data_IF_672232580815
#
_entry.id   IF_672232580815
#
_cell.length_a   1.000
_cell.length_b   1.000
_cell.length_c   1.000
_cell.angle_alpha   90.00
_cell.angle_beta   90.00
_cell.angle_gamma   90.00
#
_symmetry.space_group_name_H-M   'P 1'
#
loop_
_entity.id
_entity.type
_entity.pdbx_description
1 polymer ?
#
# COMPACT_ATOMS: atom_id res chain seq x y z
N UNK A 1 45.98 1.59 33.76
CA UNK A 1 45.45 2.52 33.07
C UNK A 1 44.38 1.91 32.06
N UNK A 2 43.28 3.07 32.35
CA UNK A 2 41.54 2.17 32.23
C UNK A 2 41.06 2.58 30.95
N UNK A 3 40.34 2.04 30.61
CA UNK A 3 39.13 2.35 29.46
C UNK A 3 39.01 2.38 27.72
N UNK A 4 38.64 1.75 27.32
CA UNK A 4 37.27 1.86 26.62
C UNK A 4 36.98 0.65 26.19
N UNK A 5 35.65 0.15 26.39
CA UNK A 5 34.85 -0.43 26.25
C UNK A 5 33.92 0.45 25.05
N UNK A 6 33.64 -0.13 23.40
CA UNK A 6 33.20 0.48 22.70
C UNK A 6 32.08 -0.98 22.38
N UNK A 7 30.91 -0.83 22.67
CA UNK A 7 29.71 -1.36 22.40
C UNK A 7 29.06 -1.43 21.01
N UNK A 8 28.96 -2.00 20.43
CA UNK A 8 28.27 -1.72 19.01
C UNK A 8 26.94 -2.56 19.70
N UNK A 9 25.77 -2.03 20.06
CA UNK A 9 24.53 -2.22 20.13
C UNK A 9 23.87 -2.56 18.60
N UNK A 10 23.09 -3.97 19.37
CA UNK A 10 21.72 -3.91 18.27
C UNK A 10 21.56 -3.36 16.69
N UNK A 11 21.41 -4.68 16.29
CA UNK A 11 21.14 -4.27 14.82
C UNK A 11 19.64 -4.62 14.57
N UNK A 12 18.78 -4.28 14.10
CA UNK A 12 17.43 -4.81 13.23
C UNK A 12 17.02 -6.02 14.32
N UNK A 13 16.00 -5.68 15.28
CA UNK A 13 14.87 -5.97 15.70
C UNK A 13 13.71 -5.93 13.58
N UNK A 14 13.29 -7.44 13.61
CA UNK A 14 12.73 -7.09 12.31
C UNK A 14 11.20 -6.68 12.48
N UNK A 15 10.85 -4.62 12.75
CA UNK A 15 9.48 -4.39 12.90
C UNK A 15 8.43 -4.96 11.52
N UNK A 16 7.87 -5.91 12.32
CA UNK A 16 6.87 -6.66 11.82
C UNK A 16 5.56 -5.47 12.10
N UNK A 17 4.80 -4.86 10.88
CA UNK A 17 3.72 -4.65 10.92
C UNK A 17 2.86 -4.72 12.08
N UNK A 18 2.94 -3.74 13.38
CA UNK A 18 1.77 -4.23 14.46
C UNK A 18 0.81 -3.39 13.72
N UNK A 19 -0.25 -4.41 13.16
CA UNK A 19 -1.47 -4.01 12.94
C UNK A 19 -1.85 -2.89 13.72
N UNK A 20 -2.17 -1.94 13.97
CA UNK A 20 -1.93 -0.69 14.79
C UNK A 20 -3.68 -0.83 15.18
N UNK A 21 -3.82 -1.32 16.54
CA UNK A 21 -4.79 -1.09 17.15
C UNK A 21 -5.56 0.06 17.24
N UNK A 22 -6.17 0.49 16.18
CA UNK A 22 -7.10 1.77 16.97
C UNK A 22 -7.73 1.84 17.79
N UNK A 23 -6.69 2.75 18.93
CA UNK A 23 -7.21 2.66 20.31
C UNK A 23 -8.42 3.76 20.03
N UNK A 24 -9.58 3.09 20.22
CA UNK A 24 -10.88 3.98 20.23
C UNK A 24 -10.79 5.25 21.40
N UNK A 25 -10.52 5.79 21.00
CA UNK A 25 -9.87 7.73 21.91
C UNK A 25 -9.56 8.66 21.12
N UNK A 26 -10.70 9.13 20.36
CA UNK A 26 -11.11 10.50 19.73
C UNK A 26 -11.50 10.63 18.38
N UNK A 27 -12.82 10.78 17.98
CA UNK A 27 -13.64 10.60 16.87
C UNK A 27 -12.97 11.98 16.13
N UNK A 28 -11.79 12.04 15.85
CA UNK A 28 -10.85 13.10 14.90
C UNK A 28 -9.55 12.32 14.44
N UNK A 29 -9.81 12.17 12.86
CA UNK A 29 -8.19 11.87 12.49
C UNK A 29 -7.01 12.40 12.90
N UNK A 30 -6.14 11.70 13.41
CA UNK A 30 -4.73 11.97 13.47
C UNK A 30 -3.92 12.65 12.17
N UNK A 31 -3.47 13.63 12.50
CA UNK A 31 -2.41 14.54 11.19
C UNK A 31 -1.70 13.12 10.44
N UNK A 32 -1.51 12.62 10.59
CA UNK A 32 -0.73 11.05 9.86
C UNK A 32 -2.30 10.62 8.99
N UNK A 33 -3.30 10.22 9.63
CA UNK A 33 -4.31 9.85 8.87
C UNK A 33 -5.22 10.80 7.70
N UNK A 34 -4.97 12.00 8.65
CA UNK A 34 -5.79 13.19 7.37
C UNK A 34 -4.66 13.31 6.26
N UNK A 35 -3.39 13.05 5.92
CA UNK A 35 -2.51 13.13 5.34
C UNK A 35 -2.48 11.81 4.42
N UNK A 36 -2.98 10.73 4.61
CA UNK A 36 -3.25 9.42 4.35
C UNK A 36 -4.81 9.68 3.03
N UNK A 37 -5.54 10.14 4.15
CA UNK A 37 -6.94 10.64 3.53
C UNK A 37 -7.02 11.78 2.44
N UNK A 38 -5.83 12.31 2.33
CA UNK A 38 -5.27 13.36 1.24
C UNK A 38 -4.73 12.91 -0.05
N UNK A 39 -3.85 11.52 0.62
CA UNK A 39 -3.22 10.58 -0.54
C UNK A 39 -3.98 9.80 -1.69
N UNK A 40 -4.95 8.98 -0.47
CA UNK A 40 -6.03 8.14 -0.98
C UNK A 40 -6.61 8.38 -2.68
N UNK A 41 -6.78 9.51 -3.20
CA UNK A 41 -7.71 9.83 -4.53
C UNK A 41 -6.45 9.86 -5.26
N UNK A 42 -5.18 9.87 -5.27
CA UNK A 42 -4.30 10.33 -6.30
C UNK A 42 -3.76 8.68 -6.48
N UNK A 43 -3.57 8.01 -5.31
CA UNK A 43 -3.22 6.62 -5.19
C UNK A 43 -4.07 5.50 -6.28
N UNK A 44 -5.34 5.91 -5.56
CA UNK A 44 -6.85 5.43 -6.16
C UNK A 44 -6.56 5.47 -8.41
N UNK A 45 -6.07 7.20 -8.21
CA UNK A 45 -6.18 7.62 -9.83
C UNK A 45 -4.87 6.77 -10.59
N UNK A 46 -3.83 6.47 -9.62
CA UNK A 46 -2.60 5.70 -10.16
C UNK A 46 -2.62 4.18 -10.36
N UNK A 47 -3.24 3.70 -9.47
CA UNK A 47 -3.20 2.31 -9.23
C UNK A 47 -4.79 2.33 -10.74
N UNK A 48 -5.41 2.60 -10.62
CA UNK A 48 -6.59 2.51 -11.86
C UNK A 48 -5.79 3.19 -13.46
N UNK A 49 -4.34 4.19 -13.54
CA UNK A 49 -4.17 4.07 -14.75
C UNK A 49 -2.91 3.17 -14.79
N UNK A 50 -2.36 2.43 -13.97
CA UNK A 50 -1.78 1.35 -13.99
C UNK A 50 -2.56 -0.12 -14.15
N UNK A 51 -3.78 -0.29 -13.57
CA UNK A 51 -3.98 -1.10 -13.56
C UNK A 51 -4.75 -1.09 -15.66
N UNK A 52 -5.64 0.02 -16.09
CA UNK A 52 -5.57 0.05 -17.15
C UNK A 52 -4.56 -0.35 -18.28
N UNK A 53 -3.35 0.01 -17.63
CA UNK A 53 -1.98 -0.13 -18.59
C UNK A 53 -1.77 -1.57 -18.53
N UNK A 54 -1.95 -2.41 -17.54
CA UNK A 54 -1.84 -3.39 -17.67
C UNK A 54 -2.86 -4.38 -18.34
N UNK A 55 -4.00 -4.00 -18.35
CA UNK A 55 -4.85 -4.34 -19.09
C UNK A 55 -4.86 -4.28 -20.15
N UNK A 56 -4.66 -3.05 -21.00
CA UNK A 56 -4.17 -2.90 -22.30
C UNK A 56 -3.19 -3.86 -22.71
N UNK A 57 -1.81 -4.05 -21.92
CA UNK A 57 -0.87 -5.00 -22.37
C UNK A 57 -1.56 -6.86 -22.69
N UNK A 58 -2.70 -7.00 -21.66
CA UNK A 58 -2.74 -8.17 -21.63
C UNK A 58 -3.73 -8.23 -22.24
N UNK A 59 -4.27 -7.53 -23.03
CA UNK A 59 -5.35 -7.60 -23.96
C UNK A 59 -4.60 -7.30 -25.52
N UNK A 60 -3.32 -6.83 -25.63
CA UNK A 60 -2.49 -7.25 -26.74
C UNK A 60 -2.11 -8.49 -26.91
N UNK A 61 -2.44 -9.02 -28.53
CA UNK A 61 -2.59 -10.71 -28.93
C UNK A 61 -1.03 -10.95 -28.59
N UNK A 62 0.07 -10.72 -28.90
CA UNK A 62 1.12 -10.71 -28.85
C UNK A 62 1.67 -10.85 -27.06
N UNK A 63 0.76 -10.35 -26.46
CA UNK A 63 1.20 -10.35 -25.09
C UNK A 63 1.07 -12.16 -24.79
N UNK A 64 0.53 -13.26 -24.60
CA UNK A 64 0.58 -14.86 -24.48
C UNK A 64 1.17 -14.92 -25.67
N UNK A 65 2.05 -14.34 -26.59
CA UNK A 65 3.18 -15.11 -27.16
C UNK A 65 4.57 -15.07 -26.53
N UNK A 66 4.24 -13.94 -25.24
CA UNK A 66 5.70 -13.69 -24.88
C UNK A 66 5.90 -14.68 -23.60
N UNK A 67 7.44 -14.94 -22.83
CA UNK A 67 7.72 -15.95 -21.80
C UNK A 67 6.86 -15.47 -20.83
N UNK A 68 6.94 -16.87 -20.49
CA UNK A 68 5.35 -17.26 -19.37
C UNK A 68 5.61 -16.80 -17.89
N UNK A 69 7.12 -16.71 -17.48
CA UNK A 69 7.65 -15.84 -16.36
C UNK A 69 7.28 -14.29 -16.47
N UNK A 70 7.11 -13.61 -17.65
CA UNK A 70 6.90 -12.29 -17.99
C UNK A 70 5.41 -12.09 -17.97
N UNK A 71 4.49 -12.54 -18.56
CA UNK A 71 3.05 -12.68 -18.86
C UNK A 71 2.41 -12.95 -17.27
N UNK A 72 3.15 -14.29 -16.46
CA UNK A 72 2.73 -14.44 -15.04
C UNK A 72 2.72 -13.34 -14.04
N UNK A 73 4.08 -12.42 -14.43
CA UNK A 73 3.99 -11.29 -13.77
C UNK A 73 3.56 -9.85 -13.78
N UNK A 74 3.23 -9.60 -15.40
CA UNK A 74 2.06 -8.72 -15.69
C UNK A 74 0.38 -9.25 -14.86
N UNK A 75 0.18 -10.62 -15.55
CA UNK A 75 -0.89 -10.98 -14.91
C UNK A 75 -0.96 -11.08 -13.17
N UNK A 76 -0.16 -11.13 -12.43
CA UNK A 76 0.38 -10.95 -10.81
C UNK A 76 0.07 -9.40 -10.71
N UNK A 77 0.95 -8.69 -11.26
CA UNK A 77 0.59 -6.93 -11.10
C UNK A 77 -1.02 -6.43 -11.03
N UNK A 78 -1.42 -6.96 -12.35
CA UNK A 78 -2.72 -7.19 -12.76
C UNK A 78 -3.43 -7.33 -11.55
N UNK A 79 -3.82 -7.96 -11.02
CA UNK A 79 -4.47 -8.39 -10.13
C UNK A 79 -3.62 -8.27 -8.63
N UNK A 80 -2.70 -7.60 -8.41
CA UNK A 80 -2.44 -7.08 -7.41
C UNK A 80 -2.90 -5.63 -7.13
N UNK A 81 -3.12 -4.66 -8.47
CA UNK A 81 -3.60 -3.33 -9.10
C UNK A 81 -5.09 -3.60 -8.34
N UNK A 82 -5.88 -4.20 -8.80
CA UNK A 82 -7.21 -4.64 -8.62
C UNK A 82 -7.33 -4.72 -7.69
N UNK A 83 -6.94 -5.46 -6.43
CA UNK A 83 -6.70 -5.60 -5.36
C UNK A 83 -6.10 -4.17 -4.13
N UNK A 84 -5.85 -3.71 -4.36
CA UNK A 84 -4.73 -2.58 -4.37
C UNK A 84 -5.69 -1.17 -4.23
N UNK A 85 -6.47 -1.45 -5.42
CA UNK A 85 -7.35 -0.84 -5.66
C UNK A 85 -8.85 -0.77 -4.54
N UNK A 86 -9.06 -2.02 -4.69
CA UNK A 86 -10.05 -2.12 -3.73
C UNK A 86 -10.09 -1.70 -2.41
N UNK A 87 -8.79 -2.46 -2.00
CA UNK A 87 -8.29 -2.18 -0.47
C UNK A 87 -7.78 -0.26 -0.29
N UNK A 88 -7.66 0.55 -0.92
CA UNK A 88 -7.23 1.76 -1.00
C UNK A 88 -8.72 2.66 -0.93
N UNK A 89 -9.96 2.02 -1.52
CA UNK A 89 -11.45 2.74 -1.76
C UNK A 89 -11.92 1.96 -0.26
N UNK A 90 -11.96 0.87 0.66
CA UNK A 90 -12.35 0.48 1.94
C UNK A 90 -11.50 1.65 2.92
N UNK A 91 -10.18 1.63 2.45
CA UNK A 91 -9.44 2.40 3.56
C UNK A 91 -9.84 3.93 3.81
N UNK A 92 -10.15 4.73 1.68
CA UNK A 92 -10.75 5.93 1.67
C UNK A 92 -11.60 5.62 2.54
N UNK A 93 -12.67 4.94 2.70
CA UNK A 93 -14.42 5.22 3.42
C UNK A 93 -14.40 4.74 4.35
N UNK A 94 -13.63 4.33 5.32
CA UNK A 94 -13.04 3.80 6.81
C UNK A 94 -12.24 5.68 7.25
N UNK A 95 -11.79 5.83 6.65
CA UNK A 95 -11.04 7.32 7.07
C UNK A 95 -11.87 8.64 6.80
N UNK A 96 -12.72 8.40 5.70
CA UNK A 96 -14.09 9.14 5.83
C UNK A 96 -14.97 9.36 6.50
N UNK A 97 -15.09 8.08 7.04
CA UNK A 97 -16.21 7.42 7.91
C UNK A 97 -15.76 8.70 9.88
N UNK A 98 -14.40 8.24 9.56
CA UNK A 98 -13.66 8.60 11.04
C UNK A 98 -13.56 10.29 10.76
N UNK A 99 -13.35 10.98 9.84
CA UNK A 99 -13.60 12.19 9.38
C UNK A 99 -14.84 12.55 9.22
N UNK A 100 -15.95 12.51 9.15
CA UNK A 100 -17.76 12.93 9.24
C UNK A 100 -17.89 12.00 10.19
N UNK A 101 -17.33 11.48 11.66
CA UNK A 101 -17.69 11.24 12.57
C UNK A 101 -18.56 10.47 12.86
N UNK A 102 -19.22 9.45 11.86
CA UNK A 102 -20.09 8.63 12.17
C UNK A 102 -19.70 7.35 13.49
#
# INVERSE_FOLDING_TARGET
MAQSRRSLKKRTEVAQPKAETVKRGGNKLSYNLQRELEQLPQKLEALEAELQTLQDQVADPDFFGQPHDRTQQVLAQLAEAEQALEAAFERWEYLEGLKNGA
#
